data_IF_701011506763
#
_entry.id   IF_701011506763
#
_cell.length_a   1.000
_cell.length_b   1.000
_cell.length_c   1.000
_cell.angle_alpha   90.00
_cell.angle_beta   90.00
_cell.angle_gamma   90.00
#
_symmetry.space_group_name_H-M   'P 1'
#
loop_
_entity.id
_entity.type
_entity.pdbx_description
1 polymer ?
#
# COMPACT_ATOMS: atom_id res chain seq x y z
N UNK A 1 20.57 10.51 -3.70
CA UNK A 1 19.67 9.26 -2.79
C UNK A 1 18.02 9.80 -2.50
N UNK A 2 18.03 10.65 -2.67
CA UNK A 2 16.24 11.41 -2.86
C UNK A 2 15.33 10.65 -3.94
N UNK A 3 15.88 10.55 -5.37
CA UNK A 3 15.08 9.89 -6.10
C UNK A 3 14.84 8.54 -5.45
N UNK A 4 15.64 7.86 -5.40
CA UNK A 4 15.51 6.48 -4.77
C UNK A 4 14.69 6.05 -3.61
N UNK A 5 15.10 6.94 -2.51
CA UNK A 5 14.05 6.65 -1.29
C UNK A 5 12.66 7.31 -1.73
N UNK A 6 12.21 8.36 -3.00
CA UNK A 6 11.06 8.27 -3.33
C UNK A 6 10.76 7.45 -3.89
N UNK A 7 11.02 6.36 -5.03
CA UNK A 7 10.94 5.27 -5.78
C UNK A 7 10.55 4.53 -4.70
N UNK A 8 11.54 3.97 -3.95
CA UNK A 8 11.30 2.72 -2.75
C UNK A 8 10.09 3.16 -2.05
N UNK A 9 9.48 4.61 -1.30
CA UNK A 9 8.34 4.65 -0.73
C UNK A 9 7.11 4.64 -2.03
N UNK A 10 7.33 4.81 -3.05
CA UNK A 10 6.50 4.87 -4.17
C UNK A 10 5.91 3.43 -4.55
N UNK A 11 6.95 2.63 -4.09
CA UNK A 11 6.69 0.93 -4.20
C UNK A 11 5.46 0.26 -2.50
N UNK A 12 6.29 1.05 -1.53
CA UNK A 12 5.82 0.58 -0.30
C UNK A 12 4.37 0.83 -0.06
N UNK A 13 3.99 2.21 -0.48
CA UNK A 13 2.63 2.71 -0.64
C UNK A 13 1.63 2.04 -1.65
N UNK A 14 1.98 1.60 -2.62
CA UNK A 14 1.31 0.56 -3.94
C UNK A 14 1.03 -0.84 -3.25
N UNK A 15 1.58 -1.31 -2.64
CA UNK A 15 1.56 -3.11 -2.05
C UNK A 15 0.47 -3.14 -1.61
N UNK A 16 -0.12 -4.54 -2.03
CA UNK A 16 -1.34 -5.12 -1.19
C UNK A 16 -1.11 -5.63 -0.59
N UNK A 17 -2.02 -6.08 0.64
CA UNK A 17 -1.78 -6.70 1.76
C UNK A 17 -1.04 -8.21 1.58
N UNK A 18 -1.21 -8.83 0.73
CA UNK A 18 -0.92 -10.41 0.42
C UNK A 18 0.68 -10.00 -0.21
N UNK A 19 1.11 -8.58 -0.62
CA UNK A 19 2.32 -8.05 -1.24
C UNK A 19 3.62 -8.19 0.03
N UNK A 20 4.66 -8.28 -0.65
CA UNK A 20 5.84 -8.33 0.28
C UNK A 20 7.33 -7.55 -0.70
N UNK A 21 7.64 -6.21 0.83
CA UNK A 21 8.73 -5.90 -0.02
C UNK A 21 9.84 -5.33 1.24
N UNK A 22 10.78 -6.42 1.62
CA UNK A 22 11.79 -6.54 2.33
C UNK A 22 13.11 -6.05 1.84
N UNK A 23 14.09 -5.38 2.78
CA UNK A 23 15.53 -5.33 2.51
C UNK A 23 16.08 -6.34 2.63
N UNK A 24 17.06 -6.90 1.77
CA UNK A 24 17.60 -7.94 2.01
C UNK A 24 19.00 -8.18 2.75
N UNK A 25 19.87 -6.78 2.57
CA UNK A 25 21.25 -6.10 2.78
C UNK A 25 20.78 -4.71 3.83
N UNK A 26 21.15 -4.60 4.98
CA UNK A 26 21.26 -3.36 5.84
C UNK A 26 19.50 -3.10 5.71
N UNK A 27 19.01 -4.04 6.30
CA UNK A 27 17.35 -3.98 6.55
C UNK A 27 16.67 -2.76 7.89
N UNK A 28 17.79 -2.84 8.72
CA UNK A 28 17.65 -1.60 9.53
C UNK A 28 18.09 -0.12 9.52
N UNK A 29 19.44 0.08 8.30
CA UNK A 29 19.14 0.61 7.99
C UNK A 29 18.45 1.50 7.14
N UNK A 30 17.97 0.79 6.33
CA UNK A 30 16.92 1.22 5.18
C UNK A 30 15.69 1.50 5.20
N UNK A 31 15.11 0.52 6.36
CA UNK A 31 14.01 1.12 7.00
C UNK A 31 14.19 2.37 7.89
N UNK A 32 14.78 2.46 8.51
CA UNK A 32 15.38 3.68 8.99
C UNK A 32 15.18 5.14 8.30
N UNK A 33 16.14 4.55 7.16
CA UNK A 33 15.96 5.55 6.53
C UNK A 33 14.80 6.17 5.80
N UNK A 34 13.59 4.90 5.16
CA UNK A 34 12.37 4.89 4.78
C UNK A 34 11.43 5.82 5.88
N UNK A 35 11.69 5.17 7.05
CA UNK A 35 11.12 6.29 7.91
C UNK A 35 11.40 7.33 8.59
N UNK A 36 12.29 7.65 8.51
CA UNK A 36 12.79 8.99 8.19
C UNK A 36 12.11 9.91 7.03
N UNK A 37 12.40 9.42 6.03
CA UNK A 37 12.02 10.28 5.05
C UNK A 37 10.21 10.58 4.46
N UNK A 38 9.61 9.38 5.14
CA UNK A 38 8.30 9.37 5.39
C UNK A 38 7.93 10.98 6.38
N UNK A 39 8.54 10.42 7.51
CA UNK A 39 8.24 11.31 8.28
C UNK A 39 8.79 12.99 8.10
N UNK A 40 9.98 13.27 7.85
CA UNK A 40 10.40 14.13 7.93
C UNK A 40 10.53 15.14 6.07
N UNK A 41 10.42 14.15 4.97
CA UNK A 41 10.86 14.02 4.09
C UNK A 41 12.57 14.37 3.47
N UNK A 42 12.89 14.34 2.57
CA UNK A 42 14.22 14.39 2.44
C UNK A 42 15.12 15.45 3.48
N UNK A 43 16.50 15.23 3.51
CA UNK A 43 16.72 15.70 4.96
C UNK A 43 18.34 15.25 5.12
N UNK A 44 19.43 16.01 5.54
CA UNK A 44 20.96 15.89 5.67
C UNK A 44 21.41 15.03 6.64
N UNK A 45 20.28 14.47 7.75
CA UNK A 45 20.39 13.41 8.45
C UNK A 45 20.04 11.86 7.48
N UNK A 46 19.37 11.75 6.34
CA UNK A 46 19.35 10.78 5.91
C UNK A 46 20.55 10.41 4.61
N UNK A 47 21.59 11.51 4.61
CA UNK A 47 22.51 11.23 3.77
C UNK A 47 23.95 10.97 4.21
N UNK A 48 23.82 11.38 6.35
CA UNK A 48 24.92 10.74 6.85
C UNK A 48 25.10 9.38 7.09
N UNK A 49 23.75 8.73 6.59
CA UNK A 49 23.40 7.21 6.81
C UNK A 49 24.34 6.46 6.23
N UNK A 50 25.22 6.84 4.93
CA UNK A 50 26.04 6.19 4.66
C UNK A 50 25.97 4.66 4.19
N UNK A 51 24.53 4.62 3.93
CA UNK A 51 24.16 3.42 2.98
C UNK A 51 24.32 2.62 1.99
N UNK A 52 24.83 1.37 1.79
CA UNK A 52 25.38 0.89 0.47
C UNK A 52 23.92 0.71 -0.59
N UNK A 53 23.85 0.98 -1.85
CA UNK A 53 22.89 0.93 -2.80
C UNK A 53 21.62 -0.75 -1.84
N UNK A 54 20.25 -0.57 -2.35
CA UNK A 54 19.57 -0.97 -2.11
C UNK A 54 19.13 -2.94 -2.55
N UNK A 55 19.27 -3.77 -1.98
CA UNK A 55 19.14 -4.88 -2.28
C UNK A 55 17.41 -5.53 -2.04
N UNK A 56 16.47 -5.40 -2.53
CA UNK A 56 15.34 -5.93 -1.56
C UNK A 56 14.31 -6.88 -2.66
N UNK A 57 12.98 -7.83 -1.85
CA UNK A 57 12.97 -8.66 -2.34
C UNK A 57 11.51 -8.26 -2.38
N UNK A 58 10.82 -8.09 -3.57
CA UNK A 58 9.12 -7.79 -3.73
C UNK A 58 8.73 -9.34 -4.42
N UNK A 59 7.45 -9.40 -4.10
CA UNK A 59 6.72 -10.82 -3.90
C UNK A 59 5.16 -10.60 -3.82
N UNK A 60 4.73 -11.52 -3.82
CA UNK A 60 3.06 -11.90 -3.13
C UNK A 60 3.35 -13.01 -2.12
N UNK A 61 2.92 -13.15 -0.71
CA UNK A 61 2.96 -14.60 0.44
C UNK A 61 1.74 -15.46 -0.45
N UNK A 62 1.60 -15.35 -1.59
CA UNK A 62 0.38 -16.83 -1.70
C UNK A 62 1.02 -16.76 -2.85
N UNK A 63 2.48 -16.40 -3.74
CA UNK A 63 2.84 -16.94 -4.71
C UNK A 63 4.22 -17.79 -4.75
N UNK A 64 4.83 -18.57 -5.76
CA UNK A 64 5.71 -19.38 -5.47
C UNK A 64 7.17 -19.12 -6.13
N UNK A 65 6.50 -17.36 -6.68
CA UNK A 65 7.48 -16.41 -7.55
C UNK A 65 7.94 -15.50 -6.50
N UNK A 66 9.16 -14.40 -6.48
CA UNK A 66 9.32 -13.61 -6.21
C UNK A 66 10.62 -13.20 -7.17
N UNK A 67 10.50 -11.47 -7.37
CA UNK A 67 11.83 -10.66 -7.72
C UNK A 67 12.85 -10.10 -6.27
N UNK A 68 14.12 -10.13 -6.73
CA UNK A 68 15.30 -9.40 -5.78
C UNK A 68 15.53 -8.29 -6.78
N UNK A 69 15.64 -7.48 -6.33
CA UNK A 69 16.09 -5.91 -7.15
C UNK A 69 17.59 -5.41 -6.36
N UNK A 70 18.33 -5.27 -7.12
CA UNK A 70 19.92 -5.03 -6.99
C UNK A 70 20.49 -3.59 -7.71
N UNK A 71 19.90 -2.33 -7.02
CA UNK A 71 20.16 -1.23 -8.11
C UNK A 71 21.68 -1.10 -8.37
N UNK A 72 22.39 -0.57 -9.29
CA UNK A 72 23.94 -0.35 -10.01
C UNK A 72 23.88 0.62 -9.12
N UNK A 73 25.14 0.94 -9.18
CA UNK A 73 25.95 2.42 -8.63
C UNK A 73 26.20 3.42 -9.85
N UNK A 74 25.63 3.26 -11.00
CA UNK A 74 26.11 4.08 -12.24
C UNK A 74 25.01 3.16 -13.13
N UNK A 75 23.98 4.38 -14.02
CA UNK A 75 23.47 3.89 -15.35
C UNK A 75 24.09 4.17 -15.70
N UNK A 76 24.81 2.53 -16.70
CA UNK A 76 25.19 2.80 -17.91
C UNK A 76 24.60 1.70 -18.40
N UNK A 77 23.96 2.07 -19.81
CA UNK A 77 23.43 1.18 -20.46
C UNK A 77 23.71 -0.73 -20.58
N UNK A 78 25.03 -0.53 -20.06
CA UNK A 78 25.60 -2.32 -20.03
C UNK A 78 25.08 -3.28 -19.07
N UNK A 79 24.33 -2.43 -17.96
CA UNK A 79 24.04 -2.69 -16.30
C UNK A 79 23.16 -3.08 -16.07
N UNK A 80 21.89 -2.45 -16.91
CA UNK A 80 20.50 -2.75 -16.96
C UNK A 80 19.95 -4.66 -17.11
N UNK A 81 21.10 -5.39 -17.64
CA UNK A 81 20.86 -6.51 -17.96
C UNK A 81 20.47 -7.41 -16.15
N UNK A 82 20.66 -6.72 -14.97
CA UNK A 82 20.58 -8.09 -14.01
C UNK A 82 20.03 -7.12 -12.97
N UNK A 83 19.28 -6.14 -13.29
CA UNK A 83 18.62 -5.03 -12.37
C UNK A 83 17.66 -5.74 -11.65
N UNK A 84 17.02 -7.05 -12.00
CA UNK A 84 16.28 -7.74 -11.26
C UNK A 84 16.58 -8.80 -11.42
N UNK A 85 16.17 -9.88 -10.24
CA UNK A 85 16.61 -11.85 -10.07
C UNK A 85 15.25 -12.21 -10.17
N UNK A 86 14.65 -12.62 -11.14
CA UNK A 86 13.26 -13.78 -10.50
C UNK A 86 14.02 -15.20 -9.98
N UNK A 87 13.35 -15.57 -8.57
CA UNK A 87 13.41 -16.50 -7.50
C UNK A 87 12.17 -17.07 -7.34
N UNK A 88 12.03 -18.86 -6.75
CA UNK A 88 10.71 -19.15 -6.60
C UNK A 88 11.24 -19.95 -5.71
N UNK A 89 10.14 -21.04 -5.09
CA UNK A 89 9.90 -22.27 -4.67
C UNK A 89 9.64 -23.13 -5.71
N UNK A 90 10.47 -24.15 -6.01
CA UNK A 90 10.25 -24.64 -7.24
C UNK A 90 9.73 -23.95 -8.70
N UNK A 91 9.80 -22.99 -9.03
CA UNK A 91 10.10 -22.05 -10.46
C UNK A 91 11.09 -22.87 -11.45
N UNK A 92 10.23 -23.38 -12.25
CA UNK A 92 10.70 -24.45 -13.39
C UNK A 92 12.04 -23.42 -14.56
N UNK A 93 12.86 -24.02 -15.11
CA UNK A 93 13.86 -23.41 -15.65
C UNK A 93 12.89 -22.31 -16.86
N UNK A 94 12.07 -22.74 -17.42
CA UNK A 94 11.10 -22.31 -18.52
C UNK A 94 10.64 -21.39 -17.94
N UNK A 95 9.68 -21.05 -16.62
CA UNK A 95 9.37 -20.23 -16.13
C UNK A 95 10.06 -19.08 -15.71
N UNK A 96 11.14 -19.35 -15.47
CA UNK A 96 12.11 -18.34 -15.09
C UNK A 96 12.89 -17.56 -16.27
N UNK A 97 13.00 -18.26 -17.24
CA UNK A 97 13.42 -17.49 -18.29
C UNK A 97 12.62 -16.87 -18.59
N UNK A 98 11.16 -17.13 -19.07
CA UNK A 98 9.79 -16.52 -18.76
C UNK A 98 9.73 -15.29 -18.30
N UNK A 99 9.74 -14.92 -17.31
CA UNK A 99 9.93 -13.82 -16.34
C UNK A 99 11.10 -13.13 -16.26
N UNK A 100 12.15 -13.59 -16.84
CA UNK A 100 13.28 -12.99 -17.12
C UNK A 100 13.16 -12.26 -18.55
N UNK A 101 12.68 -12.47 -19.39
CA UNK A 101 12.33 -12.32 -20.28
C UNK A 101 11.29 -10.99 -21.01
N UNK A 102 9.99 -11.16 -19.64
CA UNK A 102 9.03 -10.05 -19.87
C UNK A 102 9.58 -8.92 -18.77
N UNK A 103 10.53 -8.96 -17.97
CA UNK A 103 11.26 -8.14 -17.01
C UNK A 103 12.16 -6.91 -18.14
N UNK A 104 12.70 -7.71 -19.03
CA UNK A 104 13.36 -6.85 -19.85
C UNK A 104 13.09 -6.67 -21.18
N UNK A 105 11.50 -6.53 -21.32
CA UNK A 105 10.69 -6.28 -22.31
C UNK A 105 9.96 -4.85 -21.54
N UNK A 106 9.49 -5.13 -20.55
CA UNK A 106 8.97 -4.05 -19.59
C UNK A 106 9.43 -3.23 -19.35
N UNK A 107 11.16 -3.21 -18.98
CA UNK A 107 11.70 -2.35 -18.72
C UNK A 107 12.31 -1.64 -19.92
N UNK A 108 12.55 -2.02 -20.99
CA UNK A 108 12.54 -1.57 -22.54
C UNK A 108 11.14 -0.59 -22.67
N UNK A 109 10.19 -0.93 -22.53
CA UNK A 109 8.64 -0.40 -22.78
C UNK A 109 8.79 0.63 -21.76
N UNK A 110 8.88 0.67 -20.29
CA UNK A 110 8.82 2.23 -19.18
C UNK A 110 10.49 3.04 -19.57
N UNK A 111 11.68 2.79 -20.37
CA UNK A 111 12.34 3.63 -20.68
C UNK A 111 12.80 4.57 -19.66
N UNK A 112 12.88 5.57 -19.84
CA UNK A 112 13.19 6.77 -19.11
C UNK A 112 12.87 7.20 -17.87
N UNK A 113 11.78 6.02 -17.52
CA UNK A 113 10.41 6.59 -16.38
C UNK A 113 11.18 7.13 -15.22
N UNK A 114 10.69 7.99 -14.65
CA UNK A 114 11.21 9.29 -13.42
C UNK A 114 11.46 7.35 -12.16
N UNK A 115 10.52 6.74 -12.50
CA UNK A 115 10.30 5.44 -11.37
C UNK A 115 10.61 4.41 -12.06
N UNK A 116 11.34 4.09 -12.90
CA UNK A 116 11.34 3.07 -13.91
C UNK A 116 11.15 1.25 -12.79
N UNK A 117 11.79 1.24 -11.39
CA UNK A 117 11.46 0.30 -10.88
C UNK A 117 9.95 0.16 -10.07
N UNK A 118 9.24 1.54 -9.75
CA UNK A 118 8.11 1.26 -9.10
C UNK A 118 7.15 0.89 -10.29
N UNK A 119 6.91 1.58 -11.34
CA UNK A 119 6.68 1.40 -12.65
C UNK A 119 6.45 -0.17 -12.84
N UNK A 120 7.69 -0.91 -13.42
CA UNK A 120 7.80 -2.13 -13.68
C UNK A 120 7.17 -3.20 -12.77
N UNK A 121 7.21 -2.81 -10.95
CA UNK A 121 6.03 -4.13 -10.37
C UNK A 121 4.80 -3.56 -9.96
N UNK A 122 4.56 -1.97 -10.12
CA UNK A 122 3.10 -1.94 -9.70
C UNK A 122 2.23 -2.16 -10.91
N UNK A 123 2.74 -2.02 -11.77
CA UNK A 123 2.25 -1.82 -13.56
C UNK A 123 2.34 -2.90 -14.58
N UNK A 124 3.09 -3.59 -13.81
CA UNK A 124 3.30 -5.34 -15.17
C UNK A 124 3.25 -6.30 -13.53
N UNK A 125 4.70 -6.48 -12.77
CA UNK A 125 4.95 -7.71 -12.56
C UNK A 125 3.89 -8.30 -11.41
N UNK A 126 3.45 -7.04 -10.81
CA UNK A 126 2.61 -7.62 -9.30
C UNK A 126 0.88 -8.24 -9.90
N UNK A 127 0.81 -7.54 -10.79
CA UNK A 127 -0.91 -7.94 -11.70
C UNK A 127 -0.33 -8.84 -12.24
N UNK A 128 0.69 -9.18 -13.08
CA UNK A 128 0.65 -10.60 -13.80
C UNK A 128 0.92 -11.84 -12.28
N UNK A 129 1.48 -11.22 -11.49
CA UNK A 129 1.51 -12.40 -10.26
C UNK A 129 -0.06 -12.58 -10.13
N UNK A 130 -0.86 -12.10 -10.06
CA UNK A 130 -2.10 -12.23 -9.39
C UNK A 130 -2.59 -12.52 -10.23
N UNK A 131 -2.66 -12.29 -11.67
CA UNK A 131 -3.37 -13.36 -12.75
C UNK A 131 -2.97 -14.55 -12.71
N UNK A 132 -1.64 -14.88 -12.30
CA UNK A 132 -1.00 -16.37 -12.43
C UNK A 132 -1.49 -17.55 -11.15
N UNK A 133 -2.29 -16.25 -10.10
CA UNK A 133 -3.17 -17.06 -8.94
C UNK A 133 -4.43 -17.26 -9.21
N UNK A 134 -4.76 -16.47 -9.86
CA UNK A 134 -6.26 -16.32 -9.97
C UNK A 134 -6.64 -17.20 -11.47
N UNK A 135 -5.54 -17.38 -11.92
CA UNK A 135 -5.45 -18.88 -13.50
C UNK A 135 -5.58 -19.88 -12.50
N UNK A 136 -4.57 -20.45 -11.65
CA UNK A 136 -4.55 -21.45 -10.76
C UNK A 136 -5.56 -21.60 -9.73
N UNK A 137 -6.38 -21.08 -9.50
CA UNK A 137 -7.07 -20.96 -8.60
C UNK A 137 -8.56 -21.74 -9.52
N UNK A 138 -9.18 -21.18 -10.56
CA UNK A 138 -10.05 -21.01 -11.49
C UNK A 138 -9.84 -22.44 -12.41
N UNK A 139 -8.64 -23.30 -12.01
CA UNK A 139 -8.46 -24.64 -12.90
C UNK A 139 -8.46 -25.16 -11.34
N UNK A 140 -8.41 -25.14 -10.36
CA UNK A 140 -9.00 -26.21 -9.17
C UNK A 140 -10.23 -26.08 -8.99
N UNK A 141 -11.44 -24.82 -8.94
CA UNK A 141 -12.55 -24.83 -9.05
C UNK A 141 -13.51 -25.51 -9.86
N UNK A 142 -12.89 -25.79 -11.08
CA UNK A 142 -13.89 -26.92 -11.85
C UNK A 142 -14.44 -28.10 -11.50
N UNK A 143 -14.24 -28.91 -10.24
CA UNK A 143 -13.79 -29.71 -9.46
C UNK A 143 -15.08 -29.59 -8.82
N UNK A 144 -15.99 -29.02 -8.28
CA UNK A 144 -16.80 -28.29 -7.24
C UNK A 144 -18.09 -27.92 -7.39
N UNK A 145 -18.66 -28.30 -8.53
CA UNK A 145 -20.45 -27.54 -8.50
C UNK A 145 -21.06 -27.89 -7.06
N UNK A 146 -21.85 -26.78 -7.06
CA UNK A 146 -23.23 -26.92 -6.35
C UNK A 146 -23.50 -25.46 -6.06
N UNK A 147 -24.88 -25.48 -6.70
CA UNK A 147 -25.87 -23.91 -6.51
C UNK A 147 -26.20 -24.19 -5.09
N UNK A 148 -26.88 -23.14 -4.41
CA UNK A 148 -27.58 -22.39 -3.30
C UNK A 148 -28.05 -20.99 -3.65
N UNK A 149 -29.11 -20.96 -3.70
CA UNK A 149 -29.49 -19.79 -3.45
C UNK A 149 -30.29 -19.02 -1.92
N UNK A 150 -31.09 -17.76 -2.34
CA UNK A 150 -31.81 -17.13 -1.10
C UNK A 150 -31.00 -16.75 -0.20
N UNK A 151 -30.95 -14.81 -0.10
CA UNK A 151 -32.02 -14.26 0.40
C UNK A 151 -32.45 -14.45 1.51
N UNK A 152 -31.93 -13.91 2.69
CA UNK A 152 -32.76 -13.44 3.36
C UNK A 152 -31.95 -12.35 4.49
N UNK A 153 -32.09 -11.20 4.37
CA UNK A 153 -31.02 -10.25 5.77
C UNK A 153 -31.79 -9.20 6.22
N UNK A 154 -32.75 -8.64 5.73
CA UNK A 154 -33.74 -7.64 5.71
C UNK A 154 -33.29 -6.73 7.27
N UNK A 155 -32.88 -7.47 8.32
CA UNK A 155 -33.19 -6.98 9.52
C UNK A 155 -31.89 -6.83 10.23
N UNK A 156 -30.62 -6.90 9.91
CA UNK A 156 -29.56 -6.80 10.71
C UNK A 156 -28.56 -5.76 10.27
N UNK A 157 -29.11 -5.40 9.08
CA UNK A 157 -28.80 -3.67 8.99
C UNK A 157 -28.88 -1.98 9.49
N UNK A 158 -29.33 -2.18 10.47
CA UNK A 158 -29.71 -1.16 11.50
C UNK A 158 -28.55 -0.70 12.12
N UNK A 159 -27.29 -1.56 12.12
CA UNK A 159 -26.51 -0.75 13.23
C UNK A 159 -24.95 -1.50 12.33
N UNK A 160 -24.89 -1.28 11.07
CA UNK A 160 -23.26 -1.56 10.25
C UNK A 160 -23.35 -0.13 9.92
N UNK A 161 -22.45 0.34 9.88
CA UNK A 161 -21.22 1.02 9.72
C UNK A 161 -19.98 0.72 8.84
N UNK A 162 -19.57 1.75 7.66
CA UNK A 162 -18.60 1.57 6.86
C UNK A 162 -17.48 1.96 7.51
N UNK A 163 -16.31 1.35 7.00
CA UNK A 163 -14.80 2.01 6.92
C UNK A 163 -14.20 2.41 5.94
N UNK A 164 -13.25 2.88 5.88
CA UNK A 164 -12.51 2.78 4.58
C UNK A 164 -10.89 3.21 4.61
N UNK A 165 -10.05 2.67 4.34
CA UNK A 165 -8.34 3.11 4.88
C UNK A 165 -7.66 3.87 3.55
N UNK A 166 -7.45 4.74 2.75
CA UNK A 166 -6.48 5.10 1.38
C UNK A 166 -4.97 5.18 2.70
N UNK A 167 -4.34 4.60 1.15
CA UNK A 167 -2.77 5.47 1.55
C UNK A 167 -2.36 5.85 0.14
N UNK A 168 -1.39 6.91 0.24
CA UNK A 168 -0.70 7.62 -1.05
C UNK A 168 0.43 8.07 -1.08
N UNK A 169 0.92 7.96 -1.69
CA UNK A 169 2.42 8.61 -1.73
C UNK A 169 2.63 10.01 -0.56
N UNK A 170 2.01 10.92 -1.13
CA UNK A 170 1.69 11.97 0.30
C UNK A 170 0.36 12.54 -0.24
N UNK A 171 0.22 13.35 1.01
CA UNK A 171 -0.95 14.26 1.01
C UNK A 171 -0.71 15.70 2.08
N UNK A 172 0.20 16.36 0.55
CA UNK A 172 0.49 17.36 1.05
C UNK A 172 -0.29 18.82 0.41
N UNK A 173 -0.80 18.44 -0.64
CA UNK A 173 -1.79 19.47 -0.74
C UNK A 173 -2.58 19.67 -0.09
N UNK A 174 -2.61 21.49 -0.09
CA UNK A 174 -3.32 22.24 0.65
C UNK A 174 -5.11 21.92 -0.04
N UNK A 175 -5.66 21.75 -1.15
CA UNK A 175 -6.90 21.72 -2.05
C UNK A 175 -7.02 20.19 -1.50
N UNK A 176 -6.32 19.10 -1.28
CA UNK A 176 -6.63 18.02 -1.37
C UNK A 176 -7.47 17.84 0.50
N UNK A 177 -6.09 18.18 1.03
CA UNK A 177 -6.50 18.45 2.81
C UNK A 177 -7.73 19.25 2.97
N UNK A 178 -8.12 20.58 2.37
CA UNK A 178 -9.63 21.19 2.48
C UNK A 178 -10.73 20.15 2.28
N UNK A 179 -10.27 20.02 0.91
CA UNK A 179 -11.52 19.01 0.38
C UNK A 179 -12.16 17.62 1.25
N UNK A 180 -11.01 16.76 1.78
CA UNK A 180 -11.09 15.83 2.93
C UNK A 180 -12.01 16.37 4.07
N UNK A 181 -11.83 17.81 4.30
CA UNK A 181 -11.98 18.54 5.67
C UNK A 181 -13.52 18.76 5.37
N UNK A 182 -14.13 19.45 4.16
CA UNK A 182 -15.22 19.73 3.96
C UNK A 182 -16.31 18.51 3.78
N UNK A 183 -15.92 17.49 2.48
CA UNK A 183 -16.33 16.44 3.02
C UNK A 183 -16.34 15.63 4.05
N UNK A 184 -16.06 15.58 5.34
CA UNK A 184 -16.14 14.62 6.52
C UNK A 184 -17.29 15.55 7.01
N UNK A 185 -17.56 16.91 6.56
CA UNK A 185 -18.19 17.37 7.30
C UNK A 185 -20.18 17.26 6.47
N UNK A 186 -19.77 17.75 4.32
CA UNK A 186 -20.95 17.30 4.28
C UNK A 186 -21.43 15.82 4.21
N UNK A 187 -21.05 14.88 4.46
CA UNK A 187 -20.85 13.95 4.48
C UNK A 187 -21.21 13.39 5.84
N UNK A 188 -20.84 13.77 6.42
CA UNK A 188 -21.32 13.79 8.19
C UNK A 188 -20.73 12.21 8.50
N UNK A 189 -19.01 12.04 8.14
CA UNK A 189 -18.06 10.65 7.93
C UNK A 189 -17.50 11.39 9.12
N UNK A 190 -16.89 10.43 10.02
CA UNK A 190 -15.83 10.70 11.08
C UNK A 190 -14.54 9.89 10.36
N UNK A 191 -13.20 10.37 10.76
CA UNK A 191 -11.93 10.10 10.33
C UNK A 191 -10.66 10.58 10.52
N UNK A 192 -9.47 10.82 9.79
CA UNK A 192 -8.20 11.55 10.23
C UNK A 192 -7.87 11.23 8.76
N UNK A 193 -7.03 12.69 8.45
CA UNK A 193 -5.65 12.10 7.75
C UNK A 193 -4.45 12.22 7.93
N UNK A 194 -3.91 11.68 7.48
CA UNK A 194 -2.57 11.84 8.16
C UNK A 194 -1.68 12.70 6.92
N UNK A 195 -1.16 14.16 6.73
CA UNK A 195 -0.34 15.07 6.05
C UNK A 195 0.68 14.40 6.24
N UNK A 196 1.08 15.06 4.87
CA UNK A 196 2.47 14.84 4.26
C UNK A 196 3.05 13.24 4.13
N UNK A 197 4.15 12.68 3.95
CA UNK A 197 4.40 11.00 3.70
C UNK A 197 4.50 9.98 4.58
N UNK A 198 4.39 8.74 4.33
CA UNK A 198 3.00 8.45 3.33
C UNK A 198 1.93 9.46 3.31
N UNK A 199 0.73 10.08 2.45
CA UNK A 199 -0.60 10.18 2.96
C UNK A 199 -1.05 9.18 3.32
N UNK A 200 -2.20 9.31 4.54
CA UNK A 200 -3.11 8.09 4.87
C UNK A 200 -4.42 8.76 5.42
N UNK A 201 -5.63 8.40 5.10
CA UNK A 201 -6.94 8.63 5.36
C UNK A 201 -7.77 7.84 5.62
N UNK A 202 -7.91 7.65 7.02
CA UNK A 202 -9.42 7.16 6.81
C UNK A 202 -10.77 7.42 7.58
N UNK A 203 -11.89 6.79 7.23
CA UNK A 203 -12.89 7.47 7.46
C UNK A 203 -13.81 6.38 7.71
N UNK A 204 -14.63 6.74 8.73
CA UNK A 204 -16.30 5.85 8.73
C UNK A 204 -17.68 6.60 9.00
N UNK A 205 -18.46 5.53 8.35
CA UNK A 205 -19.63 6.45 8.43
C UNK A 205 -21.28 5.30 8.00
N UNK A 206 -21.99 6.23 7.34
CA UNK A 206 -22.88 5.36 6.71
C UNK A 206 -22.12 4.10 4.92
N UNK A 207 -22.90 3.69 4.81
CA UNK A 207 -22.32 2.80 3.75
C UNK A 207 -22.52 4.00 2.85
N UNK A 208 -23.56 4.55 2.30
CA UNK A 208 -23.64 5.30 1.27
C UNK A 208 -22.71 6.85 1.26
N UNK A 209 -22.59 7.23 2.38
CA UNK A 209 -21.51 8.67 2.75
C UNK A 209 -20.25 8.03 2.66
N UNK A 210 -19.69 6.72 2.98
CA UNK A 210 -18.32 6.21 2.25
C UNK A 210 -18.29 6.04 1.52
N UNK A 211 -18.98 5.66 0.16
CA UNK A 211 -19.25 4.82 -0.91
C UNK A 211 -19.02 6.21 -1.90
N UNK A 212 -19.57 7.85 -1.36
CA UNK A 212 -19.65 9.01 -1.80
C UNK A 212 -17.98 9.85 -1.62
N UNK A 213 -17.59 9.38 -0.43
CA UNK A 213 -16.21 9.50 0.01
C UNK A 213 -15.13 9.21 -0.70
N UNK A 214 -15.22 8.11 -0.73
CA UNK A 214 -14.45 7.26 -1.62
C UNK A 214 -14.13 7.50 -3.27
N UNK A 215 -15.48 7.54 -3.75
CA UNK A 215 -15.50 8.39 -4.87
C UNK A 215 -15.19 9.79 -5.51
N UNK A 216 -15.22 10.37 -4.60
CA UNK A 216 -14.48 11.48 -4.33
C UNK A 216 -13.10 11.94 -3.87
N UNK A 217 -12.73 11.13 -2.82
CA UNK A 217 -11.14 10.83 -2.81
C UNK A 217 -10.73 10.09 -4.02
N UNK A 218 -10.81 9.44 -5.10
CA UNK A 218 -10.46 9.08 -6.18
C UNK A 218 -10.59 9.86 -7.61
N UNK A 219 -11.33 10.56 -7.14
CA UNK A 219 -11.58 11.70 -8.30
C UNK A 219 -10.04 12.79 -8.65
N UNK A 220 -9.49 13.26 -7.23
CA UNK A 220 -8.47 13.67 -7.58
C UNK A 220 -7.20 13.06 -7.73
N UNK A 221 -6.20 13.93 -8.49
CA UNK A 221 -5.24 13.57 -9.15
C UNK A 221 -3.96 13.09 -7.74
N UNK A 222 -3.67 12.00 -7.93
CA UNK A 222 -2.78 11.55 -6.81
C UNK A 222 -1.63 10.73 -7.39
N UNK A 223 -0.86 10.52 -6.69
CA UNK A 223 0.51 9.49 -6.72
C UNK A 223 0.21 8.26 -6.34
N UNK A 224 0.46 7.27 -6.38
CA UNK A 224 0.26 5.67 -5.92
C UNK A 224 -0.59 5.82 -4.86
N UNK A 225 -2.05 6.73 -5.22
CA UNK A 225 -3.37 6.53 -4.27
C UNK A 225 -3.64 4.67 -4.17
N UNK A 226 -4.24 4.10 -3.13
CA UNK A 226 -4.39 3.13 -2.93
C UNK A 226 -5.65 2.94 -1.98
N UNK A 227 -6.86 2.30 -2.65
CA UNK A 227 -7.67 2.19 -1.21
C UNK A 227 -7.04 0.78 -0.71
N UNK A 228 -7.15 0.19 0.49
CA UNK A 228 -6.43 -0.41 1.50
C UNK A 228 -7.74 -1.52 1.56
N UNK A 229 -8.59 -1.01 2.39
CA UNK A 229 -10.21 -1.97 2.65
C UNK A 229 -11.35 -0.58 2.29
N UNK A 230 -12.18 -1.52 2.21
CA UNK A 230 -13.47 -0.20 2.46
C UNK A 230 -14.40 -2.23 2.86
N UNK A 231 -15.04 -1.79 4.67
CA UNK A 231 -15.68 -2.74 4.87
C UNK A 231 -16.72 -2.81 5.40
N UNK A 232 -17.67 -3.48 6.00
CA UNK A 232 -19.09 -2.65 7.06
C UNK A 232 -18.54 -3.63 7.95
N UNK A 233 -18.74 -2.71 9.27
CA UNK A 233 -18.49 -3.58 10.39
C UNK A 233 -19.19 -3.14 11.31
N UNK A 234 -19.70 -4.03 12.23
CA UNK A 234 -21.14 -3.92 13.15
C UNK A 234 -20.69 -2.47 14.35
N UNK A 235 -21.47 -1.80 14.61
CA UNK A 235 -21.15 -0.88 15.33
C UNK A 235 -21.52 -1.19 16.69
N UNK A 236 -20.76 -1.93 17.70
CA UNK A 236 -20.04 -1.86 19.17
C UNK A 236 -20.27 -0.26 19.60
N UNK A 237 -21.32 -0.65 20.59
CA UNK A 237 -21.47 1.12 21.10
C UNK A 237 -19.90 2.16 21.60
N UNK A 238 -19.93 2.70 21.36
CA UNK A 238 -18.34 3.75 21.11
C UNK A 238 -18.08 4.13 19.85
N UNK A 239 -18.83 5.20 19.46
CA UNK A 239 -18.42 5.82 18.09
C UNK A 239 -17.67 6.99 17.86
N UNK A 240 -16.88 7.20 16.42
CA UNK A 240 -16.10 7.98 16.41
C UNK A 240 -16.67 9.65 16.10
N UNK A 241 -17.59 9.94 17.02
CA UNK A 241 -18.44 11.17 17.09
C UNK A 241 -17.58 11.43 18.54
N UNK A 242 -17.22 13.05 18.56
CA UNK A 242 -17.57 13.52 19.45
C UNK A 242 -18.51 13.57 20.63
N UNK A 243 -17.89 14.21 22.00
CA UNK A 243 -18.87 13.98 22.70
C UNK A 243 -20.07 14.51 23.07
N UNK A 244 -20.17 15.37 21.67
CA UNK A 244 -22.15 15.97 21.24
C UNK A 244 -22.21 15.17 20.22
N UNK A 245 -22.23 14.00 19.66
CA UNK A 245 -22.66 13.01 18.39
C UNK A 245 -21.67 13.65 17.64
N UNK A 246 -21.18 15.18 16.62
CA UNK A 246 -20.92 15.38 15.59
C UNK A 246 -19.78 14.55 14.69
N UNK A 247 -19.43 14.46 13.78
CA UNK A 247 -18.53 13.83 12.95
C UNK A 247 -17.02 13.96 13.32
N UNK A 248 -16.13 13.28 13.69
CA UNK A 248 -14.81 14.06 14.08
C UNK A 248 -13.78 14.18 12.82
N UNK A 249 -13.34 14.76 12.64
CA UNK A 249 -12.13 14.62 11.44
C UNK A 249 -10.96 15.73 12.52
N UNK A 250 -9.71 14.59 11.91
CA UNK A 250 -8.56 14.63 12.20
C UNK A 250 -7.29 15.07 11.07
N UNK A 251 -6.43 16.17 11.76
CA UNK A 251 -5.21 15.96 10.79
C UNK A 251 -4.07 15.14 11.80
N UNK A 252 -3.27 14.51 11.14
CA UNK A 252 -1.97 13.98 11.72
C UNK A 252 -1.11 14.10 10.96
N UNK A 253 0.22 14.57 11.75
CA UNK A 253 1.41 15.20 11.03
C UNK A 253 2.88 13.32 11.49
N UNK A 254 2.07 12.74 12.21
CA UNK A 254 2.79 11.45 12.53
C UNK A 254 2.18 10.36 12.27
N UNK A 255 3.26 9.31 11.68
CA UNK A 255 2.57 7.85 11.48
C UNK A 255 2.19 7.54 13.21
N UNK A 256 2.76 8.00 14.00
CA UNK A 256 3.00 7.39 15.55
C UNK A 256 1.24 7.96 15.94
N UNK A 257 0.64 8.80 15.67
CA UNK A 257 -0.35 8.99 15.92
C UNK A 257 -1.18 8.55 15.36
N UNK A 258 -1.02 8.31 13.76
CA UNK A 258 -1.75 7.36 13.00
C UNK A 258 -2.06 5.68 13.77
N UNK A 259 -0.74 5.36 13.83
CA UNK A 259 -0.50 3.97 14.80
C UNK A 259 -1.80 3.96 16.24
N UNK A 260 -1.88 5.23 16.89
CA UNK A 260 -2.50 4.76 18.26
C UNK A 260 -4.05 5.09 18.21
N UNK A 261 -4.02 6.09 17.11
CA UNK A 261 -5.61 5.84 16.73
C UNK A 261 -5.81 4.78 16.33
N UNK A 262 -5.66 4.03 15.42
CA UNK A 262 -5.81 2.85 14.62
C UNK A 262 -5.86 1.83 15.65
N UNK A 263 -4.85 1.68 16.71
CA UNK A 263 -5.08 1.06 17.67
C UNK A 263 -6.52 1.31 18.81
N UNK A 264 -6.60 2.51 18.86
CA UNK A 264 -7.91 2.88 20.01
C UNK A 264 -8.98 2.62 19.16
N UNK A 265 -9.30 2.28 18.32
CA UNK A 265 -10.79 1.93 16.95
C UNK A 265 -10.26 0.14 16.69
N UNK A 266 -9.34 -0.48 17.43
CA UNK A 266 -9.22 -1.96 17.39
C UNK A 266 -8.69 -2.22 15.36
N UNK A 267 -8.12 -1.64 15.04
CA UNK A 267 -7.45 -1.07 13.79
C UNK A 267 -6.35 -1.30 13.09
N UNK A 268 -5.33 -2.31 14.39
CA UNK A 268 -3.91 -1.57 13.80
C UNK A 268 -3.20 -2.39 13.29
N UNK A 269 -3.94 -3.68 12.68
CA UNK A 269 -3.45 -5.01 11.91
C UNK A 269 -3.40 -4.34 10.36
N UNK A 270 -3.90 -3.21 10.43
CA UNK A 270 -4.20 -2.51 8.75
C UNK A 270 -3.39 -1.95 8.66
N UNK A 271 -2.67 -0.78 9.42
CA UNK A 271 -1.50 -0.03 9.00
C UNK A 271 -0.12 -0.74 9.53
N UNK A 272 -0.26 -2.16 10.02
CA UNK A 272 1.37 -2.90 10.15
C UNK A 272 1.54 -3.30 9.13
N UNK A 273 0.31 -4.00 8.27
CA UNK A 273 0.37 -4.92 7.16
C UNK A 273 0.48 -3.81 6.16
N UNK A 274 0.90 -2.82 5.83
CA UNK A 274 1.17 -2.10 5.12
C UNK A 274 2.83 -1.33 5.41
N UNK A 275 3.41 -1.74 6.25
CA UNK A 275 4.11 -1.18 7.04
C UNK A 275 4.89 0.21 7.60
N UNK A 276 2.87 0.29 7.67
CA UNK A 276 3.48 1.68 8.95
C UNK A 276 3.49 1.48 10.10
N UNK A 277 4.49 1.84 10.48
CA UNK A 277 4.64 1.37 12.07
C UNK A 277 5.69 0.21 12.55
N UNK A 278 6.20 0.00 11.03
CA UNK A 278 7.14 -1.19 11.72
C UNK A 278 8.46 -0.99 11.40
N UNK A 279 8.87 -0.16 13.01
CA UNK A 279 10.00 -0.17 13.43
C UNK A 279 10.24 -1.27 14.58
N UNK A 280 10.84 -2.31 14.76
CA UNK A 280 10.97 -3.05 15.75
C UNK A 280 10.19 -3.95 16.44
N UNK A 281 9.54 -5.19 15.51
CA UNK A 281 9.09 -6.88 15.46
C UNK A 281 9.74 -7.52 14.78
N UNK A 282 11.20 -8.18 14.69
CA UNK A 282 11.44 -9.30 14.17
C UNK A 282 12.23 -9.62 15.20
N UNK A 283 11.98 -10.15 16.13
CA UNK A 283 12.46 -10.64 17.49
C UNK A 283 12.05 -12.07 16.83
N UNK A 284 12.43 -13.54 16.22
CA UNK A 284 12.27 -14.44 15.74
C UNK A 284 13.76 -15.30 14.86
#
# INVERSE_FOLDING_TARGET
MEPLLEELQLIECSLLPTEVFLFLEHCNGWAEALQSYASFGYSDSVEQLDLPLPSFHIGSKNCNVWFEVTLPLSTSEKQHQNLVSVKGENISRDQQENWQRIIKERLRDIGDSEYPIYQLFTSHLLPMLHEELDGKASDTLLAQGEVVSERSSSSILSNTIYHALFTSHHLVSPTKRRNLQQWSLSLSVSGFAKVGYPGVIYVEGTQENIEEFVDNVKAMQWLALRLRFMEPVLKEGGSGYDALGRPHWKEFQKVGDVMEEMRRIGREKFVLEIGIGSAGTFKG
#
